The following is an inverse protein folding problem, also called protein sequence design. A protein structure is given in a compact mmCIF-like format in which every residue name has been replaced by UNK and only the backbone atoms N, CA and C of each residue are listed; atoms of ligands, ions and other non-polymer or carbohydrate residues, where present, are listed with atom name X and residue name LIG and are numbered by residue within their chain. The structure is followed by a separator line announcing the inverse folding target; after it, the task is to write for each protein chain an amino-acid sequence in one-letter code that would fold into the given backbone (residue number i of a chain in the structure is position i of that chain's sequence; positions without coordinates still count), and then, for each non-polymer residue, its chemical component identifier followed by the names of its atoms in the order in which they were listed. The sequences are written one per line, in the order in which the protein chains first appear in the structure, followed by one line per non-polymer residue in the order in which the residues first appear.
data_IF_541534436527
#
_entry.id   IF_541534436527
#
_cell.length_a   1.000
_cell.length_b   1.000
_cell.length_c   1.000
_cell.angle_alpha   90.00
_cell.angle_beta   90.00
_cell.angle_gamma   90.00
#
_symmetry.space_group_name_H-M   'P 1'
#
loop_
_entity.id
_entity.type
_entity.pdbx_description
1 polymer ?
#
# COMPACT_ATOMS: atom_id res chain seq x y z
N UNK A 1 20.87 27.12 1.30
CA UNK A 1 19.86 26.02 2.02
C UNK A 1 19.27 25.49 1.02
N UNK A 2 20.02 24.02 1.80
CA UNK A 2 19.68 23.03 0.96
C UNK A 2 18.46 22.56 0.57
N UNK A 3 17.91 22.11 -0.72
CA UNK A 3 16.95 22.14 -1.26
C UNK A 3 16.41 20.87 -1.11
N UNK A 4 15.33 20.46 -0.38
CA UNK A 4 15.08 19.28 -0.04
C UNK A 4 14.65 18.99 -1.37
N UNK A 5 15.25 17.77 -2.39
CA UNK A 5 14.28 16.74 -3.20
C UNK A 5 13.18 16.32 -2.72
N UNK A 6 12.11 16.71 -3.43
CA UNK A 6 11.17 15.89 -3.15
C UNK A 6 11.31 14.65 -3.37
N UNK A 7 11.18 13.58 -2.44
CA UNK A 7 11.40 12.12 -2.55
C UNK A 7 10.35 11.45 -3.35
N UNK A 8 10.55 10.97 -4.69
CA UNK A 8 9.14 10.08 -5.05
C UNK A 8 8.32 9.49 -4.05
N UNK A 9 6.69 9.95 -4.24
CA UNK A 9 5.86 9.46 -3.62
C UNK A 9 4.82 8.11 -4.01
N UNK A 10 5.50 7.86 -5.54
CA UNK A 10 5.35 6.98 -6.43
C UNK A 10 6.37 5.46 -6.20
N UNK A 11 5.57 4.32 -6.45
CA UNK A 11 6.48 2.90 -6.06
C UNK A 11 7.50 2.92 -7.61
N UNK A 12 8.78 2.48 -6.85
CA UNK A 12 9.88 3.27 -8.06
C UNK A 12 9.96 1.55 -8.98
N UNK A 13 9.33 0.24 -8.66
CA UNK A 13 9.20 -0.88 -9.57
C UNK A 13 7.32 -1.19 -9.61
N UNK A 14 6.87 -1.38 -10.55
CA UNK A 14 5.70 -2.23 -11.07
C UNK A 14 5.91 -3.71 -10.82
N UNK A 15 5.00 -4.53 -9.69
CA UNK A 15 4.93 -5.84 -9.82
C UNK A 15 4.58 -6.24 -11.52
N UNK A 16 5.22 -7.44 -11.86
CA UNK A 16 4.86 -7.77 -13.25
C UNK A 16 4.93 -9.49 -13.15
N UNK A 17 4.93 -9.86 -12.73
CA UNK A 17 5.16 -10.93 -12.25
C UNK A 17 4.60 -11.93 -10.97
N UNK A 18 3.80 -12.99 -11.01
CA UNK A 18 2.89 -13.44 -9.51
C UNK A 18 3.75 -13.71 -8.60
N UNK A 19 5.19 -13.80 -8.50
CA UNK A 19 5.95 -13.88 -7.05
C UNK A 19 6.70 -12.19 -7.07
N UNK A 20 6.16 -11.41 -7.76
CA UNK A 20 6.42 -10.16 -7.30
C UNK A 20 4.99 -9.47 -6.85
N UNK A 21 3.64 -9.41 -7.49
CA UNK A 21 2.66 -9.19 -6.59
C UNK A 21 2.41 -9.92 -5.20
N UNK A 22 2.71 -10.76 -4.80
CA UNK A 22 2.66 -11.85 -4.08
C UNK A 22 3.51 -10.57 -2.73
N UNK A 23 4.79 -11.01 -2.98
CA UNK A 23 5.81 -10.33 -1.84
C UNK A 23 5.09 -8.49 -2.33
N UNK A 24 4.62 -7.91 -2.82
CA UNK A 24 4.14 -6.37 -2.43
C UNK A 24 2.99 -6.64 -2.38
N UNK A 25 1.95 -7.58 -1.94
CA UNK A 25 0.64 -7.93 -1.23
C UNK A 25 0.98 -8.11 0.50
N UNK A 26 2.62 -8.72 0.53
CA UNK A 26 2.82 -9.63 1.74
C UNK A 26 3.43 -8.13 2.70
N UNK A 27 4.02 -6.68 1.53
CA UNK A 27 4.38 -5.72 2.07
C UNK A 27 3.60 -4.69 2.66
N UNK A 28 2.23 -4.91 1.64
CA UNK A 28 1.31 -3.92 1.96
C UNK A 28 0.49 -4.53 3.53
N UNK A 29 0.05 -5.77 3.45
CA UNK A 29 -0.78 -6.39 4.63
C UNK A 29 0.54 -6.14 5.73
N UNK A 30 1.63 -6.25 5.98
CA UNK A 30 2.35 -6.05 6.85
C UNK A 30 2.44 -4.64 7.14
N UNK A 31 2.66 -3.60 6.42
CA UNK A 31 2.60 -2.10 6.55
C UNK A 31 0.96 -1.86 7.37
N UNK A 32 -0.15 -2.53 7.08
CA UNK A 32 -1.45 -2.13 7.77
C UNK A 32 -1.24 -2.59 8.98
N UNK A 33 -0.87 -3.65 9.14
CA UNK A 33 -0.59 -4.38 10.95
C UNK A 33 0.54 -3.29 11.21
N UNK A 34 1.63 -3.20 11.02
CA UNK A 34 2.02 -2.11 11.97
C UNK A 34 1.45 -0.51 12.25
N UNK A 35 0.91 -0.04 10.55
CA UNK A 35 0.39 1.01 11.27
C UNK A 35 -0.86 0.54 12.45
N UNK A 36 -1.91 -0.46 12.58
CA UNK A 36 -2.71 -0.52 13.28
C UNK A 36 -1.89 -0.98 14.59
N UNK A 37 -1.06 -1.50 14.59
CA UNK A 37 -0.99 -1.87 15.93
C UNK A 37 0.01 -0.93 16.77
N UNK A 38 0.93 -0.11 15.89
CA UNK A 38 1.97 0.85 16.87
C UNK A 38 1.77 1.86 16.40
N UNK A 39 0.90 2.42 15.62
CA UNK A 39 0.74 3.86 14.85
C UNK A 39 1.46 4.35 13.88
N UNK A 40 1.28 5.62 13.87
CA UNK A 40 2.10 6.28 13.04
C UNK A 40 3.63 6.40 12.97
N UNK A 41 4.02 7.04 14.37
CA UNK A 41 5.33 7.42 14.84
C UNK A 41 6.29 5.81 14.61
N UNK A 42 5.96 4.39 14.80
CA UNK A 42 6.40 3.23 14.76
C UNK A 42 6.79 2.81 13.11
N UNK A 43 5.67 3.59 11.81
CA UNK A 43 5.88 3.29 10.84
C UNK A 43 6.97 3.31 9.87
N UNK A 44 7.83 2.03 10.09
CA UNK A 44 9.21 2.81 9.20
C UNK A 44 9.42 1.09 7.90
N UNK A 45 9.82 1.87 6.99
CA UNK A 45 10.27 0.98 5.72
C UNK A 45 10.62 -0.56 6.58
N UNK A 46 11.76 -0.28 7.46
CA UNK A 46 12.33 -1.77 8.68
C UNK A 46 11.58 -2.25 9.37
N UNK A 47 10.42 -1.75 9.51
CA UNK A 47 9.64 -2.16 10.79
C UNK A 47 8.77 -3.05 9.47
N UNK A 48 8.07 -2.92 8.71
CA UNK A 48 7.13 -3.42 7.81
C UNK A 48 7.93 -4.20 7.21
N UNK A 49 9.54 -4.52 6.52
CA UNK A 49 10.24 -5.70 6.04
C UNK A 49 10.02 -6.49 7.59
N UNK A 50 10.46 -5.94 8.04
CA UNK A 50 10.49 -7.15 9.30
C UNK A 50 9.19 -8.21 9.63
N UNK A 51 7.81 -6.97 9.98
CA UNK A 51 6.72 -7.90 9.97
C UNK A 51 6.24 -8.36 8.49
N UNK A 52 6.78 -8.32 7.27
CA UNK A 52 6.62 -9.23 6.42
C UNK A 52 7.27 -10.38 6.19
N UNK A 53 8.45 -10.36 6.90
CA UNK A 53 9.13 -11.53 6.70
C UNK A 53 10.14 -11.14 5.66
N UNK A 54 10.31 -10.27 5.30
CA UNK A 54 11.02 -9.80 3.96
C UNK A 54 12.28 -9.34 4.44
N UNK A 55 13.59 -9.00 3.32
CA UNK A 55 14.50 -8.21 3.42
C UNK A 55 14.35 -6.20 3.28
N UNK A 56 15.19 -5.63 4.30
CA UNK A 56 14.75 -3.95 3.51
C UNK A 56 15.06 -3.94 2.43
N UNK A 57 15.81 -4.32 1.82
CA UNK A 57 16.09 -4.62 0.16
C UNK A 57 15.17 -4.67 -0.28
N UNK A 58 14.01 -5.90 -0.16
CA UNK A 58 13.43 -6.28 -1.16
C UNK A 58 12.02 -5.55 -0.74
N UNK A 59 11.90 -4.44 0.06
CA UNK A 59 10.96 -3.33 0.45
C UNK A 59 11.33 -2.24 -0.38
N UNK A 60 12.48 -1.65 -0.69
CA UNK A 60 13.28 -0.57 -1.28
C UNK A 60 13.25 -0.66 -2.75
N UNK A 61 13.24 -2.16 -3.19
CA UNK A 61 13.16 -2.60 -4.54
C UNK A 61 11.63 -1.81 -5.00
N UNK A 62 10.56 -1.71 -4.41
CA UNK A 62 9.50 -1.19 -4.72
C UNK A 62 8.86 -0.32 -4.24
N UNK A 63 9.31 0.13 -3.04
CA UNK A 63 8.92 1.72 -2.22
C UNK A 63 9.76 2.39 -2.09
N UNK A 64 10.28 3.18 -2.49
CA UNK A 64 11.25 4.36 -1.65
C UNK A 64 11.42 4.57 -0.38
N UNK A 65 10.21 4.67 0.28
CA UNK A 65 10.62 5.58 1.46
C UNK A 65 8.74 5.13 1.70
N UNK A 66 8.64 5.06 3.19
CA UNK A 66 7.15 4.74 4.27
C UNK A 66 5.99 5.82 3.32
N UNK A 67 6.49 6.58 2.82
CA UNK A 67 5.16 7.79 2.17
C UNK A 67 4.41 7.02 0.84
N UNK A 68 5.44 6.24 0.06
CA UNK A 68 5.26 5.35 -0.91
C UNK A 68 4.50 4.44 -0.57
N UNK A 69 4.35 3.67 0.45
CA UNK A 69 4.05 2.41 0.75
C UNK A 69 2.49 3.32 1.05
N UNK A 70 2.57 4.37 2.34
CA UNK A 70 1.02 4.97 2.48
C UNK A 70 0.16 5.03 0.98
N UNK A 71 0.99 5.73 0.13
CA UNK A 71 0.26 6.75 -0.91
C UNK A 71 -0.50 4.98 -1.89
N UNK A 72 0.64 4.18 -1.86
CA UNK A 72 -0.38 2.61 -2.38
C UNK A 72 -1.67 2.41 -1.28
N UNK A 73 -0.98 2.27 -0.18
CA UNK A 73 -2.63 2.05 0.35
C UNK A 73 -3.80 2.56 0.36
N UNK A 74 -3.44 4.09 0.14
CA UNK A 74 -4.50 4.83 -0.09
C UNK A 74 -5.24 5.00 -1.36
N UNK A 75 -4.32 4.57 -2.50
CA UNK A 75 -4.82 4.21 -3.58
C UNK A 75 -5.44 2.91 -3.99
N UNK A 76 -5.26 2.02 -3.01
CA UNK A 76 -5.63 0.69 -3.68
C UNK A 76 -7.02 0.71 -2.41
N UNK A 77 -7.54 1.08 -1.57
CA UNK A 77 -8.56 1.16 -0.63
C UNK A 77 -9.55 2.25 -1.69
N UNK A 78 -8.77 3.61 -2.40
CA UNK A 78 -9.94 4.33 -3.31
C UNK A 78 -10.51 3.42 -4.18
N UNK A 79 -9.46 2.60 -4.87
CA UNK A 79 -9.75 1.92 -6.23
C UNK A 79 -10.94 1.21 -5.56
N UNK A 80 -10.81 0.39 -4.67
CA UNK A 80 -11.70 -1.12 -3.90
C UNK A 80 -12.96 -0.22 -3.37
N UNK A 81 -13.08 1.03 -2.72
CA UNK A 81 -14.19 1.52 -2.40
C UNK A 81 -14.84 2.07 -3.53
N UNK A 82 -14.42 2.55 -4.73
CA UNK A 82 -15.17 2.99 -5.59
C UNK A 82 -15.38 1.87 -6.73
N UNK A 83 -15.16 0.91 -6.80
CA UNK A 83 -15.89 -0.46 -7.13
C UNK A 83 -16.39 -0.77 -6.33
N UNK A 84 -16.88 -0.86 -4.94
CA UNK A 84 -17.50 -1.64 -4.43
C UNK A 84 -19.34 -0.69 -4.29
N UNK A 85 -18.69 0.81 -4.67
CA UNK A 85 -19.87 1.97 -4.52
C UNK A 85 -20.83 1.17 -5.92
N UNK A 86 -19.91 1.39 -6.84
CA UNK A 86 -20.28 1.29 -8.59
C UNK A 86 -20.99 0.20 -8.38
N UNK A 87 -21.25 -1.08 -7.60
CA UNK A 87 -21.35 -2.48 -7.75
C UNK A 87 -22.88 -2.59 -6.81
N UNK A 88 -22.86 -1.72 -5.67
CA UNK A 88 -24.12 -1.42 -4.80
C UNK A 88 -25.09 -0.48 -6.00
N UNK A 89 -24.49 0.41 -6.21
CA UNK A 89 -25.42 1.44 -7.57
C UNK A 89 -26.37 0.70 -8.45
N UNK A 90 -25.23 -0.24 -9.30
CA UNK A 90 -25.60 -1.05 -10.77
C UNK A 90 -26.42 -1.99 -9.95
N UNK A 91 -26.65 -2.87 -8.91
CA UNK A 91 -27.94 -3.58 -8.07
C UNK A 91 -28.79 -2.66 -7.86
N UNK A 92 -29.36 -3.30 -9.01
CA UNK A 92 -31.49 -3.15 -8.88
C UNK A 92 -31.95 -3.53 -8.41
N UNK A 93 -31.33 -4.75 -7.21
CA UNK A 93 -32.33 -5.64 -6.86
C UNK A 93 -33.08 -5.26 -5.53
N UNK A 94 -32.69 -4.04 -5.43
CA UNK A 94 -33.76 -3.17 -4.26
C UNK A 94 -34.41 -1.98 -5.21
N UNK A 95 -35.26 -1.95 -6.27
CA UNK A 95 -36.49 -1.29 -6.32
C UNK A 95 -37.42 -1.17 -5.74
N UNK A 96 -37.86 -0.64 -4.85
CA UNK A 96 -38.87 -0.40 -3.88
C UNK A 96 -40.07 0.14 -4.85
N UNK A 97 -41.34 -0.61 -5.06
CA UNK A 97 -42.17 -0.34 -5.76
C UNK A 97 -42.77 1.10 -5.09
#
# INVERSE_FOLDING_TARGET
MPSSRRAPISQRKQPQQARSNELVGAILQAAVQVLSKEGAPRFTTARVAERAGVSVGSVYQYFPNKAAILFRLQSDEWRQTTEMLCRILEDRSHEPL
#
